data_IF_661419414612
#
_entry.id   IF_661419414612
#
_cell.length_a   1.000
_cell.length_b   1.000
_cell.length_c   1.000
_cell.angle_alpha   90.00
_cell.angle_beta   90.00
_cell.angle_gamma   90.00
#
_symmetry.space_group_name_H-M   'P 1'
#
loop_
_entity.id
_entity.type
_entity.pdbx_description
1 polymer ?
#
# COMPACT_ATOMS: atom_id res chain seq x y z
N UNK A 1 81.98 -0.13 21.99
CA UNK A 1 81.80 -1.35 22.07
C UNK A 1 80.62 -1.08 21.40
N UNK A 2 79.94 -1.51 20.04
CA UNK A 2 79.09 -1.15 19.05
C UNK A 2 78.52 -2.27 19.12
N UNK A 3 76.51 -2.23 19.77
CA UNK A 3 75.78 -3.61 19.20
C UNK A 3 74.97 -2.94 18.65
N UNK A 4 75.38 -4.00 17.05
CA UNK A 4 74.89 -3.97 15.97
C UNK A 4 73.23 -4.73 15.76
N UNK A 5 72.25 -4.19 16.25
CA UNK A 5 70.97 -5.25 16.62
C UNK A 5 70.27 -5.14 15.01
N UNK A 6 70.06 -6.60 14.83
CA UNK A 6 69.55 -6.82 13.76
C UNK A 6 68.23 -7.01 13.45
N UNK A 7 67.42 -6.44 12.70
CA UNK A 7 66.22 -6.59 12.63
C UNK A 7 65.70 -7.13 11.44
N UNK A 8 65.28 -8.59 11.87
CA UNK A 8 64.55 -9.63 10.36
C UNK A 8 63.36 -9.06 10.31
N UNK A 9 63.36 -8.92 8.44
CA UNK A 9 62.57 -8.87 8.04
C UNK A 9 61.54 -9.83 8.06
N UNK A 10 60.51 -10.08 8.40
CA UNK A 10 59.64 -11.43 8.26
C UNK A 10 58.55 -10.72 6.83
N UNK A 11 58.42 -11.15 5.82
CA UNK A 11 58.02 -10.71 4.39
C UNK A 11 56.57 -12.12 5.10
N UNK A 12 55.35 -11.71 5.35
CA UNK A 12 54.39 -12.80 4.61
C UNK A 12 53.50 -12.23 3.16
N UNK A 13 53.25 -13.84 2.66
CA UNK A 13 53.20 -13.24 1.32
C UNK A 13 51.61 -13.52 1.45
N UNK A 14 50.82 -11.88 1.04
CA UNK A 14 49.15 -11.69 0.68
C UNK A 14 48.61 -12.59 -0.19
N UNK A 15 47.91 -13.65 0.38
CA UNK A 15 46.92 -14.16 -0.54
C UNK A 15 45.99 -14.30 -0.94
N UNK A 16 45.74 -13.02 -1.91
CA UNK A 16 44.43 -12.37 -2.57
C UNK A 16 43.79 -13.33 -3.29
N UNK A 17 43.17 -14.07 -2.38
CA UNK A 17 41.71 -15.27 -2.82
C UNK A 17 40.75 -13.88 -3.17
N UNK A 18 40.59 -13.45 -4.27
CA UNK A 18 39.15 -13.20 -4.47
C UNK A 18 38.05 -13.80 -4.60
N UNK A 19 36.78 -13.31 -3.53
CA UNK A 19 35.67 -14.04 -3.45
C UNK A 19 35.05 -12.74 -4.14
N UNK A 20 34.83 -12.74 -5.48
CA UNK A 20 33.70 -12.33 -5.78
C UNK A 20 32.25 -13.09 -5.97
N UNK A 21 31.56 -12.44 -4.85
CA UNK A 21 30.27 -12.61 -3.96
C UNK A 21 29.21 -11.80 -5.24
N UNK A 22 28.69 -12.68 -6.18
CA UNK A 22 27.23 -12.35 -6.37
C UNK A 22 26.53 -12.09 -5.56
N UNK A 23 26.36 -10.21 -4.98
CA UNK A 23 24.96 -10.42 -4.36
C UNK A 23 24.06 -10.56 -5.33
N UNK A 24 23.29 -11.92 -5.20
CA UNK A 24 22.04 -11.85 -5.57
C UNK A 24 20.99 -10.83 -4.96
N UNK A 25 20.88 -9.78 -5.33
CA UNK A 25 19.40 -8.82 -4.58
C UNK A 25 18.18 -9.67 -5.10
N UNK A 26 18.30 -10.39 -4.31
CA UNK A 26 16.58 -10.94 -3.79
C UNK A 26 15.64 -9.72 -3.44
N UNK A 27 14.93 -9.65 -4.55
CA UNK A 27 13.71 -8.81 -4.29
C UNK A 27 12.63 -9.63 -3.49
N UNK A 28 13.03 -9.21 -2.44
CA UNK A 28 12.02 -10.01 -1.34
C UNK A 28 10.65 -9.43 -1.62
N UNK A 29 9.99 -10.27 -1.87
CA UNK A 29 8.69 -9.65 -2.12
C UNK A 29 8.19 -9.11 -0.51
N UNK A 30 8.00 -8.20 -0.20
CA UNK A 30 7.83 -7.59 0.77
C UNK A 30 6.32 -8.81 1.32
N UNK A 31 6.05 -9.13 2.39
CA UNK A 31 5.45 -9.97 2.98
C UNK A 31 3.83 -9.17 2.77
N UNK A 32 3.09 -9.07 2.02
CA UNK A 32 1.60 -8.54 2.26
C UNK A 32 1.52 -7.97 3.60
N UNK A 33 1.88 -6.89 4.24
CA UNK A 33 1.69 -6.65 5.90
C UNK A 33 0.11 -6.61 6.07
N UNK A 34 -0.05 -7.74 6.92
CA UNK A 34 -1.54 -7.74 7.34
C UNK A 34 -2.02 -6.50 7.71
N UNK A 35 -3.15 -5.96 7.25
CA UNK A 35 -4.11 -4.80 7.15
C UNK A 35 -4.01 -3.99 8.84
N UNK A 36 -3.20 -3.12 9.10
CA UNK A 36 -3.88 -2.35 10.22
C UNK A 36 -4.41 -1.99 10.59
N UNK A 37 -5.86 -1.60 9.66
CA UNK A 37 -6.75 -0.92 10.07
C UNK A 37 -7.62 -1.89 10.68
N UNK A 38 -8.31 -1.58 11.81
CA UNK A 38 -8.97 -2.19 12.69
C UNK A 38 -10.52 -2.79 11.75
N UNK A 39 -10.17 -4.32 11.97
CA UNK A 39 -11.77 -5.05 11.52
C UNK A 39 -13.33 -4.03 11.47
N UNK A 40 -13.69 -4.00 10.46
CA UNK A 40 -14.97 -2.88 10.24
C UNK A 40 -14.96 -1.16 10.23
N UNK A 41 -13.45 -1.04 9.84
CA UNK A 41 -12.51 0.09 9.00
C UNK A 41 -12.34 0.36 7.48
N UNK A 42 -13.05 1.03 7.12
CA UNK A 42 -12.24 1.38 5.68
C UNK A 42 -11.35 3.00 5.99
N UNK A 43 -10.16 3.00 4.90
CA UNK A 43 -9.42 3.93 5.45
C UNK A 43 -9.16 4.31 3.60
N UNK A 44 -9.21 5.74 3.12
CA UNK A 44 -8.30 6.22 2.09
C UNK A 44 -7.95 7.12 1.98
N UNK A 45 -6.94 7.13 1.60
CA UNK A 45 -5.51 8.38 1.33
C UNK A 45 -5.57 7.84 -0.53
N UNK A 46 -5.47 9.67 -0.72
CA UNK A 46 -5.41 10.73 -2.05
C UNK A 46 -4.25 10.79 -1.93
N UNK A 47 -3.09 9.63 -2.42
CA UNK A 47 -1.61 9.93 -2.81
C UNK A 47 -1.30 10.61 -4.16
N UNK A 48 -2.23 9.94 -4.83
CA UNK A 48 -1.83 10.66 -6.08
C UNK A 48 -2.15 12.21 -6.51
N UNK A 49 -2.10 12.58 -7.94
CA UNK A 49 -1.84 13.95 -7.91
C UNK A 49 -3.75 14.10 -8.14
N UNK A 50 -4.24 13.37 -7.74
CA UNK A 50 -5.92 13.90 -7.52
C UNK A 50 -6.76 13.41 -6.95
N UNK A 51 -7.90 13.81 -6.46
CA UNK A 51 -8.70 13.84 -5.11
C UNK A 51 -9.62 12.74 -5.56
N UNK A 52 -9.99 11.90 -4.54
CA UNK A 52 -10.54 10.58 -4.62
C UNK A 52 -11.41 10.41 -3.57
N UNK A 53 -12.64 9.55 -4.01
CA UNK A 53 -13.60 8.69 -2.81
C UNK A 53 -13.68 7.82 -3.11
N UNK A 54 -14.11 7.15 -1.94
CA UNK A 54 -14.80 5.73 -2.11
C UNK A 54 -16.24 5.27 -2.10
N UNK A 55 -16.48 4.36 -2.94
CA UNK A 55 -18.16 4.03 -3.14
C UNK A 55 -18.71 2.19 -2.87
N UNK A 56 -18.93 2.02 -1.44
CA UNK A 56 -19.09 0.93 -1.14
C UNK A 56 -20.86 0.44 -1.81
N UNK A 57 -20.52 -0.50 -2.42
CA UNK A 57 -21.84 -0.87 -3.14
C UNK A 57 -23.12 -1.65 -2.39
N UNK A 58 -23.90 -1.70 -2.13
CA UNK A 58 -24.89 -2.12 -1.67
C UNK A 58 -25.03 -3.62 -2.28
N UNK A 59 -25.01 -4.66 -1.27
CA UNK A 59 -25.36 -6.41 -1.24
C UNK A 59 -26.40 -6.76 -0.39
N UNK A 60 -27.19 -7.44 -1.24
CA UNK A 60 -28.85 -8.12 -1.42
C UNK A 60 -28.25 -9.05 -0.02
N UNK A 61 -29.36 -8.82 0.44
CA UNK A 61 -29.19 -10.29 1.99
C UNK A 61 -29.88 -11.12 1.72
N UNK A 62 -30.64 -11.39 0.39
CA UNK A 62 -31.46 -12.72 0.32
C UNK A 62 -32.87 -12.50 0.56
N UNK A 63 -33.35 -11.63 1.58
CA UNK A 63 -34.62 -11.38 2.11
C UNK A 63 -35.49 -10.20 1.44
N UNK A 64 -34.76 -9.58 0.65
CA UNK A 64 -35.05 -8.39 -0.39
C UNK A 64 -34.85 -6.92 0.35
N UNK A 65 -34.14 -7.06 1.17
CA UNK A 65 -33.40 -5.71 2.53
C UNK A 65 -31.63 -5.86 1.42
N UNK A 66 -30.69 -4.76 1.49
CA UNK A 66 -29.61 -4.83 0.79
C UNK A 66 -28.93 -3.62 2.25
N UNK A 67 -27.65 -4.26 2.17
CA UNK A 67 -26.27 -3.52 2.84
C UNK A 67 -26.45 -1.47 2.52
N UNK A 68 -26.12 -0.85 3.44
CA UNK A 68 -26.21 0.03 3.13
C UNK A 68 -25.12 0.72 1.57
N UNK A 69 -25.89 1.86 1.48
CA UNK A 69 -24.69 2.15 -0.01
C UNK A 69 -24.41 2.73 1.18
N UNK A 70 -22.98 3.33 0.32
CA UNK A 70 -21.82 4.20 1.15
C UNK A 70 -20.96 4.90 0.27
N UNK A 71 -21.10 6.14 0.68
CA UNK A 71 -20.12 7.02 -0.21
C UNK A 71 -19.29 7.84 0.72
N UNK A 72 -17.74 7.62 0.68
CA UNK A 72 -16.83 8.42 1.70
C UNK A 72 -16.80 9.55 0.75
N UNK A 73 -16.84 10.98 1.85
CA UNK A 73 -16.31 12.20 1.75
C UNK A 73 -14.87 11.90 0.27
N UNK A 74 -14.82 13.46 -0.36
CA UNK A 74 -13.52 13.20 -1.19
C UNK A 74 -12.49 13.50 -0.24
N UNK A 75 -11.46 12.57 -0.80
CA UNK A 75 -10.04 12.90 0.52
C UNK A 75 -9.33 13.74 -1.38
N UNK A 76 -8.48 14.65 -1.04
CA UNK A 76 -8.01 15.82 -1.56
C UNK A 76 -6.17 15.41 -1.92
N UNK A 77 -6.72 15.30 -3.08
CA UNK A 77 -4.55 15.06 -3.03
C UNK A 77 -3.79 15.25 -2.37
N UNK A 78 -3.06 14.61 -1.64
CA UNK A 78 -2.14 14.51 -0.75
C UNK A 78 -2.60 14.97 0.68
N UNK A 79 -3.64 15.18 0.64
CA UNK A 79 -4.29 15.31 1.64
C UNK A 79 -4.30 14.38 2.87
N UNK A 80 -4.78 15.17 4.26
CA UNK A 80 -4.88 13.86 5.17
C UNK A 80 -5.84 12.72 5.09
N UNK A 81 -5.47 11.71 4.98
CA UNK A 81 -6.05 9.88 5.02
C UNK A 81 -7.74 10.02 5.75
N UNK A 82 -8.39 9.67 5.46
CA UNK A 82 -10.31 9.50 5.40
C UNK A 82 -10.21 8.17 6.08
N UNK A 83 -11.09 7.57 7.33
CA UNK A 83 -11.38 6.62 7.76
C UNK A 83 -12.71 6.87 8.29
N UNK A 84 -13.22 5.58 8.72
CA UNK A 84 -14.38 5.65 9.30
C UNK A 84 -14.98 4.03 8.86
N UNK A 85 -15.62 3.91 10.11
CA UNK A 85 -16.65 2.48 10.72
C UNK A 85 -17.71 2.10 9.07
N UNK A 86 -17.55 1.00 8.29
CA UNK A 86 -18.36 0.69 7.11
C UNK A 86 -19.01 -0.92 7.45
N UNK A 87 -20.49 -0.62 7.66
CA UNK A 87 -20.56 -2.14 7.78
C UNK A 87 -20.75 -2.93 6.97
N UNK A 88 -20.92 -3.72 6.46
CA UNK A 88 -21.33 -4.80 5.32
C UNK A 88 -22.28 -6.02 5.69
N UNK A 89 -22.86 -6.20 6.75
CA UNK A 89 -23.54 -7.08 7.69
C UNK A 89 -22.80 -8.53 7.35
N UNK A 90 -21.72 -8.77 7.27
CA UNK A 90 -20.43 -10.15 7.16
C UNK A 90 -21.16 -10.40 5.59
N UNK A 91 -21.28 -9.08 4.97
CA UNK A 91 -21.08 -9.65 3.28
C UNK A 91 -19.83 -9.43 2.77
N UNK A 92 -19.63 -9.69 1.46
CA UNK A 92 -18.70 -9.47 0.70
C UNK A 92 -19.33 -8.33 -0.13
N UNK A 93 -18.74 -6.73 -0.34
CA UNK A 93 -19.18 -5.78 -0.88
C UNK A 93 -17.91 -5.34 -1.40
N UNK A 94 -18.75 -4.87 -2.46
CA UNK A 94 -17.54 -4.17 -3.74
C UNK A 94 -16.88 -3.23 -3.15
N UNK A 95 -15.89 -2.35 -3.69
CA UNK A 95 -15.53 -0.98 -2.90
C UNK A 95 -15.08 -1.02 -4.58
N UNK A 96 -15.93 0.57 -4.91
CA UNK A 96 -15.18 1.29 -6.39
C UNK A 96 -14.33 2.46 -5.66
N UNK A 97 -13.17 2.66 -6.27
CA UNK A 97 -12.21 3.84 -5.76
C UNK A 97 -12.53 4.68 -7.46
N UNK A 98 -12.76 5.89 -6.96
CA UNK A 98 -13.44 7.47 -8.39
C UNK A 98 -12.14 8.01 -7.80
N UNK A 99 -11.72 8.05 -8.62
CA UNK A 99 -10.23 9.82 -8.60
C UNK A 99 -11.43 10.80 -9.57
N UNK A 100 -11.19 11.95 -9.44
CA UNK A 100 -11.61 13.36 -9.66
C UNK A 100 -10.47 14.30 -9.83
N UNK A 101 -10.67 14.60 -11.52
CA UNK A 101 -9.44 15.16 -12.05
C UNK A 101 -9.57 16.92 -11.56
N UNK A 102 -8.41 17.39 -11.03
CA UNK A 102 -8.40 18.63 -10.72
C UNK A 102 -8.52 19.88 -11.71
N UNK A 103 -9.35 20.64 -11.27
CA UNK A 103 -9.47 21.85 -12.33
C UNK A 103 -11.57 21.61 -13.26
N UNK A 104 -11.67 20.04 -13.39
CA UNK A 104 -12.43 20.27 -13.93
C UNK A 104 -13.52 19.34 -13.31
N UNK A 105 -13.50 18.64 -11.70
CA UNK A 105 -14.00 18.05 -11.16
C UNK A 105 -14.69 16.89 -12.04
N UNK A 106 -14.64 16.34 -13.36
CA UNK A 106 -14.87 15.20 -13.66
C UNK A 106 -14.54 14.01 -13.20
N UNK A 107 -15.25 12.99 -13.17
CA UNK A 107 -15.17 11.54 -12.31
C UNK A 107 -14.26 10.42 -13.08
N UNK A 108 -13.44 9.57 -12.95
CA UNK A 108 -13.14 8.83 -13.74
C UNK A 108 -12.83 7.38 -12.43
N UNK A 109 -12.90 6.07 -13.34
CA UNK A 109 -13.05 5.32 -12.48
C UNK A 109 -11.33 4.44 -12.45
N UNK A 110 -11.11 4.46 -10.96
CA UNK A 110 -9.66 3.80 -10.84
C UNK A 110 -9.38 2.26 -10.92
N UNK A 111 -10.70 1.93 -10.24
CA UNK A 111 -10.27 0.00 -9.48
C UNK A 111 -11.50 -0.27 -8.68
N UNK A 112 -11.64 -1.38 -8.13
CA UNK A 112 -12.62 -1.69 -6.97
C UNK A 112 -11.35 -3.16 -6.34
N UNK A 113 -12.18 -3.29 -4.86
CA UNK A 113 -11.83 -3.82 -4.25
C UNK A 113 -12.61 -4.75 -3.44
N UNK A 114 -12.45 -5.75 -2.74
CA UNK A 114 -13.67 -6.67 -2.20
C UNK A 114 -13.36 -6.24 -0.57
N UNK A 115 -14.33 -5.94 0.16
CA UNK A 115 -14.49 -5.25 1.35
C UNK A 115 -15.67 -6.63 2.30
N UNK A 116 -14.85 -6.92 3.05
CA UNK A 116 -16.16 -7.49 4.44
C UNK A 116 -15.73 -7.21 5.66
N UNK A 117 -15.89 -5.88 6.55
CA UNK A 117 -15.58 -5.52 7.56
C UNK A 117 -15.72 -6.72 8.91
N UNK A 118 -16.61 -7.66 8.56
CA UNK A 118 -16.35 -8.80 10.04
C UNK A 118 -14.83 -9.56 9.67
N UNK A 119 -14.34 -9.56 7.96
CA UNK A 119 -12.84 -9.95 8.76
C UNK A 119 -11.84 -9.70 8.90
N UNK A 120 -12.13 -8.41 8.33
CA UNK A 120 -10.66 -7.28 8.32
C UNK A 120 -10.94 -6.02 8.12
N UNK A 121 -10.04 -5.12 8.52
CA UNK A 121 -10.20 -3.47 7.72
C UNK A 121 -9.44 -3.59 6.58
N UNK A 122 -9.03 -2.41 5.88
CA UNK A 122 -9.07 -2.13 4.39
C UNK A 122 -8.37 -0.94 4.29
N UNK A 123 -7.20 -0.44 4.08
CA UNK A 123 -6.52 0.74 3.58
C UNK A 123 -6.62 0.72 1.84
N UNK A 124 -6.42 1.76 1.65
CA UNK A 124 -6.92 2.06 -0.24
C UNK A 124 -5.63 3.07 -0.41
N UNK A 125 -5.35 3.33 -1.11
CA UNK A 125 -4.40 4.29 -1.63
C UNK A 125 -4.85 4.46 -3.34
N UNK A 126 -4.90 5.86 -3.29
CA UNK A 126 -5.32 6.17 -4.79
C UNK A 126 -4.55 6.44 -5.10
N UNK A 127 -3.74 5.80 -6.24
CA UNK A 127 -2.43 6.31 -6.68
C UNK A 127 -1.93 7.12 -7.79
N UNK A 128 -0.55 7.22 -8.14
CA UNK A 128 -0.27 7.38 -9.39
C UNK A 128 -0.45 8.45 -9.99
N UNK A 129 -1.10 8.99 -11.25
CA UNK A 129 -1.49 10.06 -12.25
C UNK A 129 -3.29 9.67 -12.54
N UNK A 130 -3.86 10.63 -12.56
CA UNK A 130 -4.92 10.86 -13.72
C UNK A 130 -5.57 10.48 -14.83
N UNK A 131 -3.91 10.48 -15.48
CA UNK A 131 -3.65 9.60 -16.46
C UNK A 131 -3.01 7.98 -16.39
N UNK A 132 -2.93 7.84 -15.44
CA UNK A 132 -2.18 6.52 -15.12
C UNK A 132 -2.72 5.78 -13.58
N UNK A 133 -4.09 5.85 -13.13
CA UNK A 133 -3.96 5.87 -11.92
C UNK A 133 -4.12 4.15 -11.56
N UNK A 134 -3.77 3.96 -9.80
CA UNK A 134 -3.98 2.62 -9.69
C UNK A 134 -4.46 2.67 -8.30
N UNK A 135 -4.52 1.25 -7.27
CA UNK A 135 -4.99 1.16 -6.88
C UNK A 135 -3.75 0.39 -5.46
N UNK A 136 -3.49 0.80 -4.26
CA UNK A 136 -2.83 0.15 -3.42
C UNK A 136 -3.64 -0.20 -2.00
N UNK A 137 -3.52 -1.63 -1.84
CA UNK A 137 -4.19 -1.99 -0.87
C UNK A 137 -3.27 -2.25 0.48
N UNK A 138 -3.64 -2.14 1.89
CA UNK A 138 -3.13 -3.15 2.59
C UNK A 138 -4.23 -3.10 4.39
#
# INVERSE_FOLDING_TARGET
MSIKKTIKRVTAPLAATGLVGAAIVGVGATPAAASTIQNGWLQLCAQGNYSAFIHVLPVNLGNGATTEDYQSPIVRAGGPCWWAPVNTDNQWAQVDVVGIYNGSGQQFYIGSEWYNGNVSGMGIGAEGSSTSPWIQKW
#
